data_IF_544444027714
#
_entry.id   IF_544444027714
#
_cell.length_a   1.000
_cell.length_b   1.000
_cell.length_c   1.000
_cell.angle_alpha   90.00
_cell.angle_beta   90.00
_cell.angle_gamma   90.00
#
_symmetry.space_group_name_H-M   'P 1'
#
loop_
_entity.id
_entity.type
_entity.pdbx_description
1 polymer ?
#
# COMPACT_ATOMS: atom_id res chain seq x y z
N UNK A 1 0.51 -41.04 15.63
CA UNK A 1 0.57 -39.75 14.82
C UNK A 1 -1.34 -39.51 15.08
N UNK A 2 -1.31 -38.17 15.37
CA UNK A 2 -2.87 -37.48 15.31
C UNK A 2 -3.21 -36.95 14.12
N UNK A 3 -4.27 -36.79 13.49
CA UNK A 3 -4.56 -36.84 12.34
C UNK A 3 -4.62 -34.91 11.86
N UNK A 4 -4.64 -33.98 13.26
CA UNK A 4 -4.31 -32.59 13.01
C UNK A 4 -2.62 -32.38 12.98
N UNK A 5 -1.53 -33.40 13.04
CA UNK A 5 -0.16 -32.99 12.82
C UNK A 5 0.70 -33.22 11.25
N UNK A 6 -0.41 -33.58 10.49
CA UNK A 6 -0.33 -34.08 9.23
C UNK A 6 0.14 -32.88 8.24
N UNK A 7 1.09 -32.40 7.48
CA UNK A 7 0.66 -31.33 6.26
C UNK A 7 -0.88 -31.72 5.34
N UNK A 8 -1.77 -30.77 5.31
CA UNK A 8 -2.78 -30.86 4.42
C UNK A 8 -2.92 -31.79 2.89
N UNK A 9 -1.81 -31.17 2.31
CA UNK A 9 -1.63 -32.04 1.05
C UNK A 9 -1.14 -33.78 1.45
N UNK A 10 -0.35 -33.76 2.41
CA UNK A 10 -0.05 -35.44 3.00
C UNK A 10 -1.90 -35.97 3.24
N UNK A 11 -2.39 -35.41 3.95
CA UNK A 11 -3.64 -36.22 4.40
C UNK A 11 -4.48 -35.73 3.10
N UNK A 12 -4.40 -35.39 2.08
CA UNK A 12 -5.09 -34.99 0.39
C UNK A 12 -4.97 -36.30 0.21
N UNK A 13 -3.36 -36.67 -0.47
CA UNK A 13 -3.05 -37.33 -0.96
C UNK A 13 -2.85 -38.79 -0.24
N UNK A 14 -3.03 -39.23 0.89
CA UNK A 14 -3.94 -40.63 1.72
C UNK A 14 -5.41 -40.62 1.16
N UNK A 15 -6.05 -39.81 1.18
CA UNK A 15 -7.48 -39.52 1.02
C UNK A 15 -7.49 -40.25 -0.42
N UNK A 16 -6.85 -39.91 -1.20
CA UNK A 16 -6.62 -40.43 -2.79
C UNK A 16 -6.39 -41.87 -3.03
N UNK A 17 -5.11 -41.88 -2.13
CA UNK A 17 -4.67 -43.39 -1.94
C UNK A 17 -5.91 -44.04 -1.18
N UNK A 18 -6.50 -44.32 -0.56
CA UNK A 18 -7.90 -44.70 0.33
C UNK A 18 -9.05 -45.17 -0.76
N UNK A 19 -9.50 -44.07 -1.57
CA UNK A 19 -10.29 -44.11 -2.30
C UNK A 19 -10.20 -45.25 -3.34
N UNK A 20 -9.14 -45.43 -3.92
CA UNK A 20 -8.35 -46.34 -4.84
C UNK A 20 -8.89 -47.62 -4.29
N UNK A 21 -8.49 -48.29 -2.98
CA UNK A 21 -8.43 -49.42 -2.51
C UNK A 21 -9.80 -50.01 -2.33
N UNK A 22 -11.25 -48.98 -2.26
CA UNK A 22 -12.24 -49.29 -2.31
C UNK A 22 -13.25 -49.39 -3.56
N UNK A 23 -12.97 -48.83 -4.74
CA UNK A 23 -13.40 -48.49 -5.70
C UNK A 23 -13.67 -50.13 -6.57
N UNK A 24 -13.03 -50.79 -6.29
CA UNK A 24 -13.92 -52.24 -6.97
C UNK A 24 -14.78 -52.57 -6.23
N UNK A 25 -14.77 -52.39 -4.91
CA UNK A 25 -16.17 -53.17 -4.22
C UNK A 25 -16.48 -52.25 -3.85
N UNK A 26 -16.89 -50.94 -3.53
CA UNK A 26 -17.63 -49.78 -3.70
C UNK A 26 -17.81 -49.03 -4.40
N UNK A 27 -18.17 -48.88 -5.55
CA UNK A 27 -18.03 -48.11 -6.65
C UNK A 27 -18.88 -46.54 -6.87
N UNK A 28 -20.04 -46.61 -6.13
CA UNK A 28 -20.69 -45.08 -5.96
C UNK A 28 -20.10 -44.64 -5.01
N UNK A 29 -20.03 -45.24 -3.91
CA UNK A 29 -19.31 -44.78 -2.58
C UNK A 29 -18.01 -44.39 -2.61
N UNK A 30 -17.47 -44.81 -3.73
CA UNK A 30 -15.64 -44.86 -3.89
C UNK A 30 -16.02 -43.19 -4.97
N UNK A 31 -16.79 -43.06 -5.72
CA UNK A 31 -17.36 -41.82 -6.46
C UNK A 31 -17.76 -40.80 -5.83
N UNK A 32 -18.15 -40.77 -4.72
CA UNK A 32 -18.77 -39.64 -3.73
C UNK A 32 -17.39 -39.02 -2.81
N UNK A 33 -16.52 -40.10 -2.71
CA UNK A 33 -15.06 -39.43 -1.50
C UNK A 33 -14.15 -38.94 -2.86
N UNK A 34 -13.92 -39.79 -3.73
CA UNK A 34 -13.20 -39.05 -5.00
C UNK A 34 -13.84 -37.51 -4.94
N UNK A 35 -15.06 -37.41 -4.90
CA UNK A 35 -15.58 -35.63 -6.05
C UNK A 35 -15.28 -35.06 -4.17
N UNK A 36 -15.42 -35.64 -3.14
CA UNK A 36 -15.30 -34.61 -1.81
C UNK A 36 -13.97 -34.16 -1.75
N UNK A 37 -13.14 -35.35 -1.79
CA UNK A 37 -11.41 -35.34 -1.32
C UNK A 37 -11.10 -34.12 -2.41
N UNK A 38 -11.77 -34.32 -3.72
CA UNK A 38 -10.95 -33.26 -5.31
C UNK A 38 -11.97 -31.93 -4.75
N UNK A 39 -13.04 -31.53 -4.55
CA UNK A 39 -12.97 -30.52 -3.51
C UNK A 39 -12.47 -29.77 -2.51
N UNK A 40 -12.09 -30.63 -1.65
CA UNK A 40 -11.16 -30.32 -0.22
C UNK A 40 -10.17 -29.83 -0.97
N UNK A 41 -9.35 -30.48 -1.76
CA UNK A 41 -7.92 -30.24 -2.56
C UNK A 41 -8.18 -28.55 -3.18
N UNK A 42 -9.19 -28.40 -4.11
CA UNK A 42 -9.13 -27.05 -4.64
C UNK A 42 -9.63 -26.30 -3.11
N UNK A 43 -9.80 -26.54 -2.62
CA UNK A 43 -10.29 -25.31 -1.15
C UNK A 43 -9.46 -25.24 -0.64
N UNK A 44 -8.36 -26.35 -0.45
CA UNK A 44 -6.96 -25.92 0.23
C UNK A 44 -5.76 -25.30 -1.31
N UNK A 45 -5.78 -25.08 -2.18
CA UNK A 45 -5.22 -24.54 -2.67
C UNK A 45 -5.67 -23.16 -3.22
N UNK A 46 -7.26 -22.93 -3.09
CA UNK A 46 -7.75 -21.50 -2.74
C UNK A 46 -7.48 -20.71 -1.39
N UNK A 47 -7.55 -21.25 -0.74
CA UNK A 47 -6.85 -21.25 0.88
C UNK A 47 -5.65 -20.69 0.74
N UNK A 48 -4.18 -21.38 0.14
CA UNK A 48 -3.30 -21.46 0.14
C UNK A 48 -2.87 -19.77 -0.82
N UNK A 49 -3.48 -20.14 -1.73
CA UNK A 49 -3.73 -18.57 -2.71
C UNK A 49 -4.21 -17.53 -2.00
N UNK A 50 -4.91 -17.54 -1.48
CA UNK A 50 -5.82 -16.60 -0.75
C UNK A 50 -5.20 -15.69 0.22
N UNK A 51 -4.26 -16.39 1.20
CA UNK A 51 -3.24 -16.60 2.06
C UNK A 51 -2.20 -15.95 1.59
N UNK A 52 -1.00 -16.37 0.60
CA UNK A 52 -0.69 -16.00 -0.12
C UNK A 52 -1.20 -14.01 -0.40
N UNK A 53 -1.89 -14.09 -1.34
CA UNK A 53 -2.58 -12.98 -1.28
C UNK A 53 -2.48 -11.88 -0.64
N UNK A 54 -3.48 -12.13 0.47
CA UNK A 54 -2.95 -11.28 2.08
C UNK A 54 -1.88 -11.00 2.57
N UNK A 55 -1.04 -11.99 2.24
CA UNK A 55 0.34 -12.04 3.15
C UNK A 55 1.03 -10.89 2.10
N UNK A 56 1.04 -10.67 0.77
CA UNK A 56 1.47 -9.92 0.21
C UNK A 56 0.78 -8.45 0.16
N UNK A 57 -0.46 -8.42 0.07
CA UNK A 57 -1.49 -6.93 0.69
C UNK A 57 -0.78 -6.67 1.75
N UNK A 58 -0.64 -7.19 2.67
CA UNK A 58 -0.20 -6.72 3.98
C UNK A 58 1.24 -6.13 3.96
N UNK A 59 2.50 -7.10 3.51
CA UNK A 59 3.79 -6.31 3.26
C UNK A 59 3.27 -5.00 2.23
N UNK A 60 2.98 -5.11 1.25
CA UNK A 60 2.48 -3.76 0.58
C UNK A 60 1.70 -2.44 1.17
N UNK A 61 1.54 -2.80 1.91
CA UNK A 61 0.24 -2.08 2.78
C UNK A 61 1.24 -1.50 3.83
N UNK A 62 2.21 -2.35 4.23
CA UNK A 62 3.02 -1.99 5.55
C UNK A 62 4.13 -0.84 4.48
N UNK A 63 4.72 -1.37 3.35
CA UNK A 63 5.51 -0.57 2.83
C UNK A 63 4.94 1.05 2.54
N UNK A 64 3.89 0.80 2.22
CA UNK A 64 2.95 2.34 1.71
C UNK A 64 2.97 3.40 2.78
N UNK A 65 2.31 2.55 4.02
CA UNK A 65 2.39 3.24 5.04
C UNK A 65 3.84 3.57 5.31
N UNK A 66 5.11 2.71 5.42
CA UNK A 66 6.43 3.51 5.89
C UNK A 66 6.71 4.80 4.89
N UNK A 67 6.32 4.19 3.37
CA UNK A 67 6.78 5.43 2.18
C UNK A 67 5.62 6.77 2.91
N UNK A 68 4.40 6.85 3.62
CA UNK A 68 3.97 7.59 3.92
C UNK A 68 4.38 8.73 4.86
N UNK A 69 4.86 7.75 5.50
CA UNK A 69 5.72 8.50 7.01
C UNK A 69 7.00 9.03 6.57
N UNK A 70 7.29 8.26 5.90
CA UNK A 70 9.29 9.04 4.96
C UNK A 70 8.79 10.30 4.12
N UNK A 71 7.71 10.82 3.56
CA UNK A 71 7.33 12.00 3.06
C UNK A 71 7.00 12.79 4.21
N UNK A 72 5.67 12.22 5.43
CA UNK A 72 5.65 13.53 6.10
C UNK A 72 6.51 13.81 7.33
N UNK A 73 7.67 13.06 7.30
CA UNK A 73 9.22 13.21 8.28
C UNK A 73 9.79 14.37 7.00
N UNK A 74 9.76 13.88 5.64
CA UNK A 74 10.52 15.16 4.73
C UNK A 74 9.47 16.32 5.21
N UNK A 75 8.57 16.09 4.73
CA UNK A 75 7.49 18.06 4.65
C UNK A 75 8.30 18.63 6.01
N UNK A 76 7.68 17.74 7.29
CA UNK A 76 8.34 18.54 8.49
C UNK A 76 9.51 18.72 8.29
N UNK A 77 10.39 18.14 8.25
CA UNK A 77 12.17 18.57 8.41
C UNK A 77 11.75 20.15 7.49
N UNK A 78 11.03 19.97 6.21
CA UNK A 78 11.62 21.24 5.27
C UNK A 78 10.50 22.82 5.57
N UNK A 79 9.29 22.16 6.34
CA UNK A 79 8.73 23.03 7.54
C UNK A 79 9.41 24.04 8.34
N UNK A 80 10.36 22.97 9.41
CA UNK A 80 10.91 23.08 10.41
C UNK A 80 12.03 24.28 9.67
N UNK A 81 12.71 24.01 8.86
CA UNK A 81 13.94 25.43 8.52
C UNK A 81 13.21 26.27 7.45
N UNK A 82 11.95 26.11 7.35
CA UNK A 82 11.36 27.59 7.34
C UNK A 82 11.19 28.42 8.50
N UNK A 83 10.69 27.79 9.39
CA UNK A 83 10.65 28.39 10.45
C UNK A 83 12.05 28.48 11.17
N UNK A 84 12.85 27.96 11.15
CA UNK A 84 14.28 28.32 11.36
C UNK A 84 14.68 29.31 11.17
N UNK A 85 14.81 29.79 9.46
CA UNK A 85 15.00 30.88 8.44
C UNK A 85 13.92 32.08 8.94
N UNK A 86 13.27 32.34 9.43
CA UNK A 86 12.45 33.50 9.52
C UNK A 86 12.70 33.91 10.96
N UNK A 87 13.26 33.05 11.83
CA UNK A 87 13.58 33.41 13.26
C UNK A 87 14.92 33.98 12.92
N UNK A 88 16.04 33.33 12.21
CA UNK A 88 17.31 34.09 11.80
C UNK A 88 17.06 34.72 11.05
N UNK A 89 16.04 34.84 10.27
CA UNK A 89 16.27 36.59 9.67
C UNK A 89 15.46 37.81 10.65
N UNK A 90 14.71 37.39 11.75
CA UNK A 90 13.91 38.18 12.15
C UNK A 90 14.79 38.93 13.80
N UNK A 91 15.64 37.67 13.94
CA UNK A 91 15.82 38.00 15.35
C UNK A 91 17.42 37.77 15.35
N UNK A 92 17.96 36.70 14.17
CA UNK A 92 19.88 36.24 13.86
C UNK A 92 20.73 36.96 12.98
N UNK A 93 21.28 36.43 12.42
CA UNK A 93 22.21 36.71 11.42
C UNK A 93 21.90 38.64 10.44
N UNK A 94 19.96 37.79 10.16
CA UNK A 94 19.36 38.15 9.31
C UNK A 94 18.88 37.27 7.77
N UNK A 95 18.17 38.64 6.93
CA UNK A 95 17.80 37.23 5.85
C UNK A 95 18.52 36.49 5.10
N UNK A 96 20.09 36.64 4.98
CA UNK A 96 20.81 35.78 4.08
C UNK A 96 21.27 34.78 4.88
N UNK A 97 21.40 34.97 6.22
CA UNK A 97 21.53 33.98 7.07
C UNK A 97 20.30 32.88 6.73
N UNK A 98 18.98 33.10 7.28
CA UNK A 98 18.05 32.77 7.12
C UNK A 98 17.88 31.54 5.97
N UNK A 99 17.96 32.29 4.93
CA UNK A 99 17.99 31.57 3.40
C UNK A 99 19.08 30.23 3.91
N UNK A 100 19.92 30.55 4.24
CA UNK A 100 20.89 29.06 4.43
C UNK A 100 20.12 28.11 4.91
N UNK A 101 19.29 28.08 6.15
CA UNK A 101 18.74 27.09 6.86
C UNK A 101 17.42 26.87 5.50
N UNK A 102 16.93 26.87 4.13
CA UNK A 102 16.21 26.66 3.90
C UNK A 102 16.95 25.54 2.37
N UNK A 103 18.38 26.04 2.49
CA UNK A 103 19.17 25.81 1.68
C UNK A 103 19.83 24.31 1.54
N UNK A 104 20.55 24.42 3.05
CA UNK A 104 21.06 23.42 3.39
C UNK A 104 20.33 22.34 3.93
N UNK A 105 18.92 22.39 3.98
CA UNK A 105 17.86 21.15 4.32
C UNK A 105 17.04 20.28 2.90
N UNK A 106 17.66 21.21 2.00
CA UNK A 106 16.87 20.54 0.93
C UNK A 106 17.68 19.25 0.32
N UNK A 107 16.36 18.28 -0.14
CA UNK A 107 17.46 16.83 -0.12
C UNK A 107 18.20 16.42 -1.24
N UNK A 108 19.08 17.31 -1.88
CA UNK A 108 19.34 17.18 -3.00
C UNK A 108 19.35 17.46 -4.72
N UNK A 109 19.33 17.14 -6.12
CA UNK A 109 19.56 17.19 -6.85
C UNK A 109 17.88 16.95 -6.90
N UNK A 110 17.28 18.02 -7.84
CA UNK A 110 15.72 17.97 -8.30
C UNK A 110 14.95 18.43 -7.20
N UNK A 111 15.90 19.12 -5.87
CA UNK A 111 14.53 19.93 -4.90
C UNK A 111 15.23 21.26 -5.55
N UNK A 112 16.03 21.71 -6.20
CA UNK A 112 16.41 23.02 -6.79
C UNK A 112 16.05 23.28 -8.34
N UNK A 113 14.95 24.19 -8.67
CA UNK A 113 15.34 24.85 -9.67
C UNK A 113 16.63 24.73 -10.65
N UNK A 114 16.05 24.47 -11.90
CA UNK A 114 17.50 24.40 -13.18
C UNK A 114 18.42 25.77 -12.64
N UNK A 115 19.53 25.38 -13.05
CA UNK A 115 20.09 26.77 -12.86
C UNK A 115 20.26 28.02 -14.21
N UNK A 116 19.77 27.79 -15.33
CA UNK A 116 19.23 29.12 -16.42
C UNK A 116 18.15 29.11 -15.64
N UNK A 117 16.90 29.10 -14.83
CA UNK A 117 16.33 29.40 -14.15
C UNK A 117 16.38 30.97 -13.47
N UNK A 118 16.00 32.24 -13.68
CA UNK A 118 16.37 33.52 -13.24
C UNK A 118 15.31 34.21 -12.75
N UNK A 119 13.78 33.70 -13.19
CA UNK A 119 12.90 34.61 -12.59
C UNK A 119 11.84 33.44 -11.84
N UNK A 120 12.28 33.80 -10.54
CA UNK A 120 10.88 33.36 -9.49
C UNK A 120 9.87 33.01 -9.51
N UNK A 121 8.95 34.28 -9.92
CA UNK A 121 7.41 34.18 -10.36
C UNK A 121 7.16 33.17 -11.42
N UNK A 122 7.51 33.75 -12.52
CA UNK A 122 7.71 33.12 -13.56
C UNK A 122 7.64 31.36 -13.70
N UNK A 123 8.66 30.97 -12.73
CA UNK A 123 9.11 29.35 -12.47
C UNK A 123 8.31 28.85 -11.39
N UNK A 124 7.64 29.88 -10.23
CA UNK A 124 6.19 29.28 -9.42
C UNK A 124 5.38 29.20 -9.54
N UNK A 125 4.99 30.34 -11.06
CA UNK A 125 3.53 30.20 -11.14
C UNK A 125 3.23 28.94 -12.07
N UNK A 126 4.41 28.50 -13.05
CA UNK A 126 4.41 27.03 -14.09
C UNK A 126 4.53 26.36 -13.03
N UNK A 127 5.05 26.08 -12.03
CA UNK A 127 5.52 24.96 -11.36
C UNK A 127 3.93 24.55 -11.10
N UNK A 128 3.76 25.37 -10.03
CA UNK A 128 2.60 25.18 -9.24
C UNK A 128 1.17 24.92 -9.84
N UNK A 129 1.19 25.44 -11.15
CA UNK A 129 -0.25 24.84 -12.15
C UNK A 129 -0.23 23.62 -12.44
N UNK A 130 0.57 22.50 -12.31
CA UNK A 130 1.19 21.46 -12.36
C UNK A 130 0.86 20.87 -11.17
N UNK A 131 1.24 21.44 -10.03
CA UNK A 131 1.10 21.02 -8.69
C UNK A 131 -0.38 20.52 -8.56
N UNK A 132 -1.34 21.69 -8.76
CA UNK A 132 -2.64 22.13 -8.58
C UNK A 132 -3.29 21.33 -8.67
N UNK A 133 -3.02 20.99 -10.61
CA UNK A 133 -3.72 20.13 -11.45
C UNK A 133 -3.66 18.55 -11.05
N UNK A 134 -2.61 18.31 -10.47
CA UNK A 134 -2.68 17.00 -9.60
C UNK A 134 -3.55 16.51 -8.31
N UNK A 135 -3.25 17.96 -7.62
CA UNK A 135 -3.75 18.18 -6.13
C UNK A 135 -5.45 18.05 -6.28
N UNK A 136 -6.10 18.58 -7.27
CA UNK A 136 -7.44 18.60 -7.56
C UNK A 136 -8.04 17.45 -8.37
N UNK A 137 -7.31 16.54 -8.91
CA UNK A 137 -7.35 14.95 -9.35
C UNK A 137 -7.39 14.16 -7.97
N UNK A 138 -6.51 14.59 -6.82
CA UNK A 138 -6.19 14.08 -5.35
C UNK A 138 -8.05 14.11 -4.74
N UNK A 139 -8.23 15.51 -4.96
CA UNK A 139 -9.25 16.19 -3.82
C UNK A 139 -10.71 15.56 -4.52
N UNK A 140 -10.88 15.06 -5.61
CA UNK A 140 -11.71 14.68 -6.80
C UNK A 140 -12.24 12.63 -6.43
N UNK A 141 -10.80 12.31 -6.20
CA UNK A 141 -11.21 11.05 -5.87
C UNK A 141 -11.41 10.88 -4.03
N UNK A 142 -10.81 11.89 -3.64
CA UNK A 142 -11.29 11.97 -1.81
C UNK A 142 -12.63 12.44 -1.32
N UNK A 143 -13.63 13.18 -2.47
CA UNK A 143 -14.67 13.72 -2.63
C UNK A 143 -15.63 12.16 -2.97
N UNK A 144 -15.07 11.67 -3.71
CA UNK A 144 -15.91 10.84 -4.70
C UNK A 144 -16.09 9.90 -3.65
N UNK A 145 -15.40 8.95 -2.83
CA UNK A 145 -14.88 8.22 -2.02
C UNK A 145 -15.84 8.90 -0.64
N UNK A 146 -15.88 9.55 0.17
CA UNK A 146 -16.35 10.04 0.85
C UNK A 146 -17.99 9.70 0.74
N UNK A 147 -18.66 10.13 -0.89
CA UNK A 147 -19.55 10.49 -0.73
C UNK A 147 -20.40 9.13 -1.23
N UNK A 148 -19.40 8.21 -1.78
CA UNK A 148 -20.12 6.69 -1.47
C UNK A 148 -19.96 6.13 0.05
N UNK A 149 -19.08 6.20 0.36
CA UNK A 149 -19.56 5.83 2.21
C UNK A 149 -20.76 6.19 3.20
N UNK A 150 -21.05 7.78 2.53
CA UNK A 150 -22.67 8.13 3.08
C UNK A 150 -23.40 7.67 2.12
N UNK A 151 -23.42 6.79 1.11
CA UNK A 151 -24.69 6.93 0.51
C UNK A 151 -24.65 4.91 0.60
N UNK A 152 -23.54 4.20 0.70
CA UNK A 152 -23.42 3.10 0.80
C UNK A 152 -24.74 2.56 1.94
N UNK A 153 -24.77 3.34 3.11
CA UNK A 153 -25.36 2.82 4.68
C UNK A 153 -26.82 2.73 4.45
N UNK A 154 -27.90 2.97 3.87
CA UNK A 154 -28.85 3.11 3.21
C UNK A 154 -29.21 1.65 2.99
N UNK A 155 -29.00 1.22 2.11
CA UNK A 155 -29.35 0.02 0.92
C UNK A 155 -29.05 -1.16 2.59
N UNK A 156 -28.61 -1.22 3.55
CA UNK A 156 -28.83 -2.43 4.43
C UNK A 156 -29.92 -2.11 5.57
N UNK A 157 -30.61 -2.23 5.08
CA UNK A 157 -32.05 -1.86 6.17
C UNK A 157 -33.72 -3.38 5.69
#
# INVERSE_FOLDING_TARGET
>A
MKLNELPPKTLIKQAHAGVKLITEQYPDAAAILRETVTRFDVLCEVHQQTKKQRDDLADDTEYLKMRLKELDLTVGRLILAMRAAVIEAEHGEGAVAGIRWIFNTLLGPGEFAPEAEKNAQEYFDRELEIIDAEFSKCMDFFTSRRSKLCNGGNDAK
#
